data_IF_107426523754
#
_entry.id   IF_107426523754
#
_cell.length_a   1.000
_cell.length_b   1.000
_cell.length_c   1.000
_cell.angle_alpha   90.00
_cell.angle_beta   90.00
_cell.angle_gamma   90.00
#
_symmetry.space_group_name_H-M   'P 1'
#
loop_
_entity.id
_entity.type
_entity.pdbx_description
1 polymer ?
#
# COMPACT_ATOMS: atom_id res chain seq x y z
N UNK A 1 -5.01 32.39 21.09
CA UNK A 1 -4.69 32.04 22.30
C UNK A 1 -4.96 31.26 23.09
N UNK A 2 -6.51 31.42 23.98
CA UNK A 2 -7.12 30.05 24.82
C UNK A 2 -7.64 29.00 24.07
N UNK A 3 -7.97 29.02 23.09
CA UNK A 3 -8.40 27.83 22.12
C UNK A 3 -7.30 26.79 21.72
N UNK A 4 -5.89 27.03 21.44
CA UNK A 4 -4.87 26.80 20.96
C UNK A 4 -4.24 26.25 22.51
N UNK A 5 -4.24 26.48 23.74
CA UNK A 5 -3.82 26.23 24.91
C UNK A 5 -4.47 25.02 25.37
N UNK A 6 -6.36 24.94 25.07
CA UNK A 6 -6.50 24.16 26.05
C UNK A 6 -6.90 22.69 24.54
N UNK A 7 -6.39 22.90 23.59
CA UNK A 7 -6.02 21.91 22.73
C UNK A 7 -4.59 21.22 23.10
N UNK A 8 -3.36 22.01 23.44
CA UNK A 8 -2.02 21.87 24.07
C UNK A 8 -2.43 21.04 24.88
N UNK A 9 -2.99 21.30 26.06
CA UNK A 9 -3.55 20.66 27.49
C UNK A 9 -4.12 19.29 27.27
N UNK A 10 -4.98 19.09 25.77
CA UNK A 10 -5.83 18.19 25.97
C UNK A 10 -4.79 17.11 25.65
N UNK A 11 -4.13 17.45 24.04
CA UNK A 11 -3.63 16.75 23.34
C UNK A 11 -1.88 16.74 23.30
N UNK A 12 -1.49 17.19 23.94
CA UNK A 12 0.31 17.41 24.29
C UNK A 12 0.98 18.30 23.16
N UNK A 13 2.20 18.08 23.12
CA UNK A 13 3.29 19.00 22.29
C UNK A 13 2.62 18.15 20.96
N UNK A 14 2.84 17.84 20.77
CA UNK A 14 2.96 16.70 19.34
C UNK A 14 1.31 16.99 18.41
N UNK A 15 1.37 18.27 17.93
CA UNK A 15 0.45 18.37 16.47
C UNK A 15 0.00 17.02 15.69
N UNK A 16 0.56 16.26 15.21
CA UNK A 16 0.48 15.34 14.95
C UNK A 16 -0.63 14.07 14.81
N UNK A 17 -0.55 14.23 16.96
CA UNK A 17 -1.40 13.68 17.38
C UNK A 17 -3.29 14.52 17.51
N UNK A 18 -3.07 15.55 17.31
CA UNK A 18 -4.21 16.20 17.23
C UNK A 18 -5.12 15.81 16.72
N UNK A 19 -6.89 16.00 16.63
CA UNK A 19 -7.78 15.58 15.38
C UNK A 19 -7.26 16.28 14.07
N UNK A 20 -7.86 15.83 12.83
CA UNK A 20 -7.33 16.24 11.66
C UNK A 20 -7.50 17.51 11.45
N UNK A 21 -9.00 17.57 12.06
CA UNK A 21 -10.04 19.10 11.85
C UNK A 21 -9.06 20.64 12.17
N UNK A 22 -7.99 20.10 13.55
CA UNK A 22 -7.25 21.32 14.21
C UNK A 22 -5.96 21.43 13.75
N UNK A 23 -5.37 20.57 12.65
CA UNK A 23 -4.34 20.35 12.49
C UNK A 23 -3.12 21.57 11.73
N UNK A 24 -4.11 21.71 10.81
CA UNK A 24 -3.57 22.52 9.64
C UNK A 24 -4.25 24.03 10.96
N UNK A 25 -4.66 24.70 11.06
CA UNK A 25 -5.27 25.15 12.23
C UNK A 25 -3.83 25.78 12.64
N UNK A 26 -3.81 24.40 13.72
CA UNK A 26 -2.72 24.51 14.54
C UNK A 26 -1.62 25.00 13.83
N UNK A 27 -1.12 24.20 12.83
CA UNK A 27 0.29 24.85 12.42
C UNK A 27 0.39 26.26 11.53
N UNK A 28 -0.77 26.42 10.99
CA UNK A 28 -1.22 28.06 10.61
C UNK A 28 -0.71 29.06 11.78
N UNK A 29 -1.55 29.06 12.89
CA UNK A 29 -0.82 29.48 14.60
C UNK A 29 0.23 29.56 14.97
N UNK A 30 1.34 28.41 14.52
CA UNK A 30 2.53 28.29 15.14
C UNK A 30 3.21 29.21 14.20
N UNK A 31 3.27 29.07 13.27
CA UNK A 31 3.99 29.92 12.11
C UNK A 31 3.62 31.64 12.51
N UNK A 32 2.48 31.84 12.33
CA UNK A 32 2.02 33.36 12.88
C UNK A 32 2.70 33.64 13.73
N UNK A 33 2.67 32.54 15.33
CA UNK A 33 2.70 33.39 16.93
C UNK A 33 3.93 32.55 17.10
N UNK A 34 5.06 33.32 16.98
CA UNK A 34 6.18 32.26 17.64
C UNK A 34 5.86 32.14 19.62
N UNK A 35 5.22 32.70 19.86
CA UNK A 35 4.73 32.68 21.03
C UNK A 35 4.33 31.30 21.31
N UNK A 36 3.09 30.65 20.43
CA UNK A 36 2.84 29.16 20.55
C UNK A 36 3.87 28.29 21.08
N UNK A 37 4.19 28.25 20.42
CA UNK A 37 5.58 27.47 20.49
C UNK A 37 5.96 27.24 21.53
N UNK A 38 6.07 28.28 22.71
CA UNK A 38 6.09 28.43 24.35
C UNK A 38 5.58 27.54 24.97
N UNK A 39 4.26 27.72 24.84
CA UNK A 39 3.12 26.91 25.33
C UNK A 39 3.34 25.60 24.53
N UNK A 40 3.72 24.98 23.56
CA UNK A 40 4.13 23.94 23.16
C UNK A 40 5.49 23.25 24.19
N UNK A 41 6.21 23.64 24.13
CA UNK A 41 7.17 23.41 24.62
C UNK A 41 7.43 23.27 26.19
N UNK A 42 6.41 23.61 26.97
CA UNK A 42 5.75 23.80 28.49
C UNK A 42 4.79 22.08 28.24
N UNK A 43 3.88 22.02 27.76
CA UNK A 43 3.43 20.82 27.85
C UNK A 43 4.66 19.68 27.50
N UNK A 44 5.12 20.12 26.36
CA UNK A 44 6.79 18.82 26.31
C UNK A 44 7.36 18.42 27.82
N UNK A 45 7.88 19.30 28.16
CA UNK A 45 8.64 19.07 29.45
C UNK A 45 7.86 18.61 30.68
N UNK A 46 6.42 19.14 30.63
CA UNK A 46 5.45 18.16 31.69
C UNK A 46 5.43 16.71 30.72
N UNK A 47 5.40 16.35 29.73
CA UNK A 47 5.82 15.37 29.54
C UNK A 47 6.85 14.46 29.50
N UNK A 48 7.93 14.85 29.40
CA UNK A 48 9.42 14.41 29.54
C UNK A 48 9.67 14.14 31.02
N UNK A 49 9.11 14.96 32.26
CA UNK A 49 9.07 14.66 33.34
C UNK A 49 7.76 13.40 33.80
N UNK A 50 6.69 13.11 33.02
CA UNK A 50 6.09 11.74 33.42
C UNK A 50 7.25 10.84 32.66
N UNK A 51 7.51 10.91 31.34
CA UNK A 51 8.48 9.47 30.51
C UNK A 51 9.06 9.39 31.24
N UNK A 52 9.83 10.48 32.52
CA UNK A 52 10.93 9.80 33.11
C UNK A 52 10.56 8.45 33.94
N UNK A 53 9.46 8.87 35.03
CA UNK A 53 9.14 8.19 35.94
C UNK A 53 8.56 6.39 35.27
N UNK A 54 9.17 5.65 35.47
CA UNK A 54 9.35 4.24 35.13
C UNK A 54 8.84 3.53 34.12
N UNK A 55 9.87 2.49 33.46
CA UNK A 55 8.91 1.25 32.61
C UNK A 55 8.84 0.45 34.16
N UNK A 56 7.85 0.59 34.11
CA UNK A 56 7.67 -0.47 35.28
C UNK A 56 7.89 -2.04 34.59
N UNK A 57 9.11 -2.99 34.98
CA UNK A 57 9.03 -3.91 34.25
C UNK A 57 7.82 -5.26 34.71
N UNK A 58 7.54 -5.50 33.10
CA UNK A 58 6.18 -5.95 32.61
C UNK A 58 6.28 -7.40 33.28
N UNK A 59 5.30 -7.17 34.27
CA UNK A 59 5.33 -9.35 34.73
C UNK A 59 5.01 -9.51 33.40
N UNK A 60 5.72 -11.07 33.41
CA UNK A 60 5.37 -12.57 32.39
C UNK A 60 4.58 -12.42 32.54
N UNK A 61 3.12 -12.65 33.39
CA UNK A 61 2.22 -12.94 33.21
C UNK A 61 0.72 -11.98 32.73
N UNK A 62 1.18 -10.69 33.24
CA UNK A 62 0.87 -9.20 32.47
C UNK A 62 0.63 -9.50 30.86
N UNK A 63 1.92 -9.49 30.48
CA UNK A 63 2.13 -9.59 29.13
C UNK A 63 1.69 -11.21 28.23
N UNK A 64 1.19 -12.51 28.94
CA UNK A 64 0.43 -13.24 28.65
C UNK A 64 -0.70 -13.02 28.53
N UNK A 65 -0.85 -12.25 29.34
CA UNK A 65 -2.47 -11.96 29.73
C UNK A 65 -3.59 -10.88 28.56
N UNK A 66 -2.51 -9.89 28.57
CA UNK A 66 -2.66 -8.88 27.22
C UNK A 66 -2.54 -9.85 25.53
N UNK A 67 -1.66 -10.89 25.43
CA UNK A 67 -1.56 -11.38 24.24
C UNK A 67 -2.58 -12.36 24.43
N UNK A 68 -3.27 -13.10 24.91
CA UNK A 68 -4.29 -13.91 25.20
C UNK A 68 -5.48 -13.19 25.15
N UNK A 69 -5.57 -11.78 25.29
CA UNK A 69 -6.89 -11.13 25.29
C UNK A 69 -7.11 -10.46 24.06
N UNK A 70 -6.20 -10.39 22.51
CA UNK A 70 -6.24 -10.40 21.77
C UNK A 70 -7.39 -11.36 20.91
N UNK A 71 -8.29 -11.13 20.20
CA UNK A 71 -8.80 -11.80 19.51
C UNK A 71 -8.11 -12.61 18.33
N UNK A 72 -8.13 -13.75 17.88
CA UNK A 72 -7.17 -14.70 17.51
C UNK A 72 -7.54 -14.18 15.91
N UNK A 73 -6.60 -14.40 14.83
CA UNK A 73 -6.87 -14.14 13.75
C UNK A 73 -7.34 -14.88 12.98
N UNK A 74 -8.54 -15.19 12.45
CA UNK A 74 -10.01 -15.69 11.96
C UNK A 74 -9.51 -16.61 10.91
N UNK A 75 -8.36 -16.40 10.55
CA UNK A 75 -7.43 -17.06 9.06
C UNK A 75 -6.05 -17.90 10.00
N UNK A 76 -6.68 -19.07 10.38
CA UNK A 76 -6.19 -20.79 10.04
C UNK A 76 -5.93 -21.00 8.87
N UNK A 77 -6.39 -20.24 7.69
CA UNK A 77 -6.07 -20.95 6.27
C UNK A 77 -5.19 -21.53 6.06
N UNK A 78 -4.92 -22.76 6.46
CA UNK A 78 -3.70 -23.50 6.16
C UNK A 78 -3.26 -23.55 4.57
N UNK A 79 -2.51 -22.33 4.53
CA UNK A 79 -2.17 -21.67 2.70
C UNK A 79 -1.13 -22.93 2.53
N UNK A 80 -0.51 -24.08 2.76
CA UNK A 80 0.15 -25.18 2.40
C UNK A 80 -1.19 -25.99 1.44
N UNK A 81 -2.14 -25.71 1.58
CA UNK A 81 -3.43 -26.59 0.49
C UNK A 81 -3.40 -25.72 -0.70
N UNK A 82 -3.70 -24.15 -0.88
CA UNK A 82 -3.47 -23.49 -2.19
C UNK A 82 -2.36 -23.58 -2.88
N UNK A 83 -0.86 -23.76 -2.01
CA UNK A 83 0.24 -24.03 -2.83
C UNK A 83 0.47 -25.24 -3.30
N UNK A 84 0.25 -26.37 -2.68
CA UNK A 84 0.23 -27.68 -3.42
C UNK A 84 -0.12 -27.88 -4.50
N UNK A 85 -1.87 -26.98 -4.59
CA UNK A 85 -2.26 -27.18 -5.92
C UNK A 85 -1.71 -26.20 -6.89
N UNK A 86 -1.29 -25.10 -6.74
CA UNK A 86 -0.68 -24.60 -7.74
C UNK A 86 0.69 -25.27 -8.29
N UNK A 87 1.83 -26.18 -7.14
CA UNK A 87 2.39 -26.81 -7.71
C UNK A 87 2.46 -28.13 -8.59
N UNK A 88 1.60 -28.70 -8.55
CA UNK A 88 0.58 -29.43 -9.29
C UNK A 88 0.71 -29.01 -10.69
N UNK A 89 -0.26 -27.99 -10.69
CA UNK A 89 -0.36 -27.45 -12.08
C UNK A 89 0.56 -26.91 -12.71
N UNK A 90 1.43 -26.57 -12.43
CA UNK A 90 2.70 -26.25 -12.64
C UNK A 90 3.68 -26.96 -13.45
N UNK A 91 3.83 -28.48 -12.36
CA UNK A 91 4.32 -29.81 -13.17
C UNK A 91 3.32 -30.48 -14.24
N UNK A 92 2.30 -30.12 -14.34
CA UNK A 92 0.98 -30.99 -15.34
C UNK A 92 1.31 -29.62 -16.55
N UNK A 93 1.37 -28.65 -16.88
CA UNK A 93 1.33 -27.75 -17.53
C UNK A 93 2.68 -27.38 -18.37
N UNK A 94 4.18 -28.11 -17.63
CA UNK A 94 5.58 -27.83 -17.88
C UNK A 94 5.17 -29.55 -18.94
N UNK A 95 4.91 -30.22 -18.71
CA UNK A 95 4.80 -31.60 -18.84
C UNK A 95 3.84 -31.91 -20.27
N UNK A 96 2.58 -31.16 -20.30
CA UNK A 96 1.67 -31.04 -21.58
C UNK A 96 2.68 -30.44 -22.44
N UNK A 97 3.37 -28.95 -22.72
CA UNK A 97 4.27 -28.09 -23.07
C UNK A 97 5.53 -28.73 -23.60
N UNK A 98 5.93 -29.92 -22.69
CA UNK A 98 6.95 -30.38 -23.81
C UNK A 98 6.47 -31.47 -24.40
N UNK A 99 5.41 -31.90 -24.69
CA UNK A 99 4.93 -32.95 -25.38
C UNK A 99 4.15 -32.18 -26.53
N UNK A 100 3.45 -31.70 -26.53
CA UNK A 100 3.10 -30.62 -27.60
C UNK A 100 4.17 -29.99 -28.52
N UNK A 101 5.20 -30.07 -27.96
CA UNK A 101 6.35 -28.62 -28.87
C UNK A 101 6.63 -29.62 -30.19
N UNK A 102 6.46 -30.43 -30.02
CA UNK A 102 7.16 -31.79 -31.28
C UNK A 102 6.10 -31.66 -32.23
N UNK A 103 4.60 -31.47 -32.38
CA UNK A 103 4.20 -31.85 -33.18
C UNK A 103 3.75 -29.80 -33.97
N UNK A 104 4.67 -29.37 -33.80
CA UNK A 104 4.34 -28.05 -34.81
C UNK A 104 4.59 -28.25 -35.88
N UNK A 105 3.82 -28.34 -37.18
CA UNK A 105 4.47 -28.70 -38.33
C UNK A 105 5.48 -27.47 -38.49
N UNK A 106 6.03 -27.51 -39.18
CA UNK A 106 7.01 -26.19 -39.69
C UNK A 106 6.36 -25.72 -40.81
N UNK A 107 6.04 -24.41 -39.77
CA UNK A 107 4.98 -22.92 -40.88
C UNK A 107 5.83 -23.14 -42.24
N UNK A 108 5.48 -23.22 -43.09
CA UNK A 108 5.91 -22.54 -44.40
C UNK A 108 6.40 -21.04 -44.02
N UNK A 109 7.17 -20.25 -44.43
CA UNK A 109 7.41 -18.79 -44.03
C UNK A 109 6.30 -18.01 -44.87
N UNK A 110 6.49 -18.22 -46.20
CA UNK A 110 5.67 -18.00 -47.18
C UNK A 110 4.17 -17.90 -46.96
N UNK A 111 3.83 -18.70 -45.77
CA UNK A 111 2.18 -18.33 -45.75
C UNK A 111 1.89 -17.40 -44.15
N UNK A 112 2.51 -17.91 -43.16
CA UNK A 112 2.65 -16.76 -42.27
C UNK A 112 3.10 -15.31 -42.68
N UNK A 113 4.08 -14.97 -43.52
CA UNK A 113 4.08 -13.87 -44.10
C UNK A 113 3.22 -12.85 -44.86
N UNK A 114 2.32 -13.31 -45.57
CA UNK A 114 1.52 -12.96 -46.68
C UNK A 114 0.18 -12.50 -46.36
N UNK A 115 -0.32 -13.63 -44.62
CA UNK A 115 -1.50 -13.09 -43.87
C UNK A 115 -0.56 -11.77 -42.54
N UNK A 116 0.25 -11.81 -42.40
CA UNK A 116 0.92 -10.66 -41.86
C UNK A 116 0.82 -9.22 -42.50
N UNK A 117 1.32 -9.57 -44.24
CA UNK A 117 1.34 -8.22 -44.76
C UNK A 117 -0.19 -7.88 -45.24
N UNK A 118 -1.01 -8.82 -45.60
CA UNK A 118 -2.44 -8.74 -45.70
C UNK A 118 -3.15 -7.93 -44.73
N UNK A 119 -2.74 -8.81 -43.20
CA UNK A 119 -3.27 -7.52 -42.09
C UNK A 119 -2.84 -6.67 -41.84
N UNK A 120 -1.52 -5.93 -42.24
CA UNK A 120 -1.17 -4.82 -42.20
C UNK A 120 -1.32 -3.78 -43.86
N UNK A 121 -1.71 -4.21 -44.43
CA UNK A 121 -2.08 -3.29 -45.86
C UNK A 121 -3.17 -2.87 -45.83
N UNK A 122 -4.49 -3.83 -45.08
CA UNK A 122 -5.93 -3.62 -44.60
C UNK A 122 -5.56 -2.23 -43.68
N UNK A 123 -5.11 -2.30 -42.92
CA UNK A 123 -4.64 -1.30 -41.96
C UNK A 123 -4.61 0.49 -42.41
N UNK A 124 -3.59 -0.03 -43.64
CA UNK A 124 -3.10 1.26 -44.05
C UNK A 124 -4.15 1.80 -44.94
N UNK A 125 -4.94 1.19 -45.57
CA UNK A 125 -6.10 1.43 -46.37
C UNK A 125 -6.97 2.07 -45.37
N UNK A 126 -7.65 1.68 -44.39
CA UNK A 126 -8.28 1.93 -43.75
C UNK A 126 -7.95 3.76 -42.71
N UNK A 127 -6.68 4.08 -42.24
CA UNK A 127 -6.10 4.85 -42.20
C UNK A 127 -5.83 6.22 -43.48
N UNK A 128 -5.41 5.36 -43.97
CA UNK A 128 -5.77 6.61 -45.09
C UNK A 128 -6.98 7.32 -44.95
N UNK A 129 -8.13 6.89 -45.56
CA UNK A 129 -8.98 7.05 -45.21
C UNK A 129 -9.89 7.90 -44.83
N UNK A 130 -9.00 7.70 -43.30
CA UNK A 130 -9.45 9.21 -42.10
C UNK A 130 -8.79 10.35 -42.12
N UNK A 131 -7.29 10.30 -42.62
CA UNK A 131 -6.81 11.32 -42.92
C UNK A 131 -6.69 12.19 -43.96
N UNK A 132 -7.36 11.89 -45.42
CA UNK A 132 -8.17 12.61 -45.89
C UNK A 132 -9.56 13.39 -45.60
N UNK A 133 -9.79 13.22 -44.28
CA UNK A 133 -11.62 13.61 -44.44
C UNK A 133 -11.60 14.96 -43.92
N UNK A 134 -10.53 15.48 -42.87
CA UNK A 134 -9.69 17.05 -42.29
C UNK A 134 -9.51 17.99 -43.30
N UNK A 135 -9.51 17.54 -44.49
CA UNK A 135 -8.70 18.56 -45.62
C UNK A 135 -9.41 19.37 -46.78
#
# INVERSE_FOLDING_TARGET
MKRFEALADSWGDSISRWPAEVRSEAAAFLEAEPSAAACLREAAQLDAILAGEMPVTTSDLLERRILRSFPKPAFDADWRRPAVAAAAALVIGLMGGFAGGTLVPAQDDDTMSLEYADAFDGLMEDWSAWEWSDA
#
